data_IF_898551201861
#
_entry.id   IF_898551201861
#
_cell.length_a   1.000
_cell.length_b   1.000
_cell.length_c   1.000
_cell.angle_alpha   90.00
_cell.angle_beta   90.00
_cell.angle_gamma   90.00
#
_symmetry.space_group_name_H-M   'P 1'
#
loop_
_entity.id
_entity.type
_entity.pdbx_description
1 polymer ?
#
# COMPACT_ATOMS: atom_id res chain seq x y z
N UNK A 1 6.84 3.41 11.32
CA UNK A 1 6.62 4.59 10.10
C UNK A 1 5.48 4.40 9.47
N UNK A 2 5.12 2.53 8.85
CA UNK A 2 4.03 2.85 7.59
C UNK A 2 2.73 2.73 8.61
N UNK A 3 2.55 2.18 9.98
CA UNK A 3 1.29 2.55 10.32
C UNK A 3 0.97 3.87 10.86
N UNK A 4 2.02 4.59 11.19
CA UNK A 4 1.90 6.03 11.77
C UNK A 4 1.30 7.03 10.26
N UNK A 5 1.82 6.22 9.02
CA UNK A 5 1.42 7.17 7.88
C UNK A 5 0.09 6.91 7.82
N UNK A 6 -0.59 5.31 7.80
CA UNK A 6 -1.95 5.29 7.47
C UNK A 6 -2.80 6.11 8.82
N UNK A 7 -2.59 6.04 9.85
CA UNK A 7 -3.03 6.72 10.54
C UNK A 7 -3.12 8.12 9.99
N UNK A 8 -2.04 9.17 10.13
CA UNK A 8 -1.97 10.16 9.40
C UNK A 8 -2.45 10.42 8.39
N UNK A 9 -2.76 9.68 7.65
CA UNK A 9 -3.10 10.25 5.83
C UNK A 9 -5.02 9.62 5.89
N UNK A 10 -5.39 8.76 6.85
CA UNK A 10 -7.02 9.21 7.24
C UNK A 10 -7.57 9.69 8.08
N UNK A 11 -6.94 10.53 8.90
CA UNK A 11 -7.23 11.55 9.85
C UNK A 11 -8.04 12.59 8.70
N UNK A 12 -9.57 13.30 9.29
CA UNK A 12 -10.10 14.41 8.79
C UNK A 12 -10.20 14.49 7.26
N UNK A 13 -10.78 13.89 6.72
CA UNK A 13 -10.84 13.62 5.13
C UNK A 13 -11.43 14.63 4.34
N UNK A 14 -10.77 15.24 3.50
CA UNK A 14 -10.98 16.46 2.96
C UNK A 14 -10.12 17.78 3.64
N UNK A 15 -9.18 16.97 4.20
CA UNK A 15 -8.26 18.20 4.92
C UNK A 15 -6.66 17.85 4.87
N UNK A 16 -5.61 18.80 4.18
CA UNK A 16 -4.11 18.00 4.36
C UNK A 16 -3.63 18.43 5.22
N UNK A 17 -4.01 18.83 6.16
CA UNK A 17 -2.86 19.52 7.55
C UNK A 17 -2.36 17.99 7.79
N UNK A 18 -2.80 17.14 8.77
CA UNK A 18 -1.89 16.06 8.74
C UNK A 18 -0.97 15.53 7.53
N UNK A 19 -1.74 15.20 6.71
CA UNK A 19 -0.80 15.13 5.33
C UNK A 19 0.50 15.58 5.44
N UNK A 20 -0.06 17.35 5.58
CA UNK A 20 1.15 18.04 5.11
C UNK A 20 2.48 17.86 6.54
N UNK A 21 2.10 17.44 7.73
CA UNK A 21 2.28 17.45 8.64
C UNK A 21 3.55 16.27 8.90
N UNK A 22 3.09 15.02 7.85
CA UNK A 22 3.85 13.72 7.37
C UNK A 22 4.48 13.85 6.86
N UNK A 23 4.82 14.80 6.28
CA UNK A 23 5.74 15.59 4.81
C UNK A 23 6.66 16.46 4.93
N UNK A 24 6.29 17.26 6.06
CA UNK A 24 6.90 18.01 6.68
C UNK A 24 8.12 17.51 7.86
N UNK A 25 7.59 16.67 8.22
CA UNK A 25 8.36 15.61 9.49
C UNK A 25 9.57 14.96 8.84
N UNK A 26 8.99 14.57 7.49
CA UNK A 26 10.04 14.02 6.54
C UNK A 26 11.18 14.66 5.85
N UNK A 27 10.84 16.01 5.55
CA UNK A 27 11.56 16.79 4.92
C UNK A 27 12.39 17.12 6.49
N UNK A 28 12.06 17.37 7.43
CA UNK A 28 13.15 18.02 8.27
C UNK A 28 13.99 16.76 8.83
N UNK A 29 13.03 14.91 8.54
CA UNK A 29 13.67 14.39 9.13
C UNK A 29 15.43 14.29 7.96
N UNK A 30 15.04 14.34 6.77
CA UNK A 30 15.92 14.26 5.80
C UNK A 30 17.01 15.62 5.88
N UNK A 31 16.64 16.78 6.06
CA UNK A 31 17.17 18.08 6.62
C UNK A 31 18.30 17.45 7.94
N UNK A 32 18.19 17.05 8.90
CA UNK A 32 18.59 16.92 9.82
C UNK A 32 19.66 15.24 9.36
N UNK A 33 19.62 14.57 8.56
CA UNK A 33 20.85 13.96 8.07
C UNK A 33 21.84 14.32 7.09
N UNK A 34 21.37 15.63 7.24
CA UNK A 34 22.22 16.17 5.52
C UNK A 34 22.18 15.69 4.32
N UNK A 35 20.80 15.55 4.19
CA UNK A 35 20.30 14.92 3.25
C UNK A 35 21.41 13.71 2.65
N UNK A 36 21.76 13.25 3.74
CA UNK A 36 22.89 11.83 3.59
C UNK A 36 21.63 10.59 3.63
N UNK A 37 21.11 9.93 2.63
CA UNK A 37 20.72 8.89 2.15
C UNK A 37 21.73 7.83 2.28
N UNK A 38 22.64 7.77 2.46
CA UNK A 38 23.60 6.69 2.81
C UNK A 38 23.13 5.64 4.00
N UNK A 39 22.50 6.07 4.97
CA UNK A 39 22.28 5.21 6.05
C UNK A 39 20.98 4.87 5.96
N UNK A 40 19.95 4.98 4.86
CA UNK A 40 19.13 4.72 3.83
C UNK A 40 19.40 3.03 2.71
N UNK A 41 20.66 2.96 2.27
CA UNK A 41 20.82 2.05 1.45
C UNK A 41 20.92 1.00 2.42
N UNK A 42 20.45 0.25 1.29
CA UNK A 42 20.31 -1.57 1.89
C UNK A 42 21.10 -1.92 2.71
N UNK A 43 22.60 -2.00 2.06
CA UNK A 43 23.95 -1.96 2.65
C UNK A 43 24.17 -1.84 3.96
N UNK A 44 23.58 -0.91 4.19
CA UNK A 44 23.73 -0.08 5.43
C UNK A 44 23.01 -0.31 6.55
N UNK A 45 21.89 -0.55 6.24
CA UNK A 45 20.80 -0.72 6.89
C UNK A 45 20.64 -2.47 7.45
N UNK A 46 21.50 -3.03 6.12
CA UNK A 46 21.85 -4.54 6.78
C UNK A 46 23.10 -4.86 8.10
N UNK A 47 23.68 -3.74 8.44
CA UNK A 47 23.95 -3.27 9.51
C UNK A 47 23.86 -3.68 10.66
N UNK A 48 22.15 -3.62 10.90
CA UNK A 48 21.46 -3.09 12.56
C UNK A 48 20.13 -3.60 12.29
N UNK A 49 20.11 -4.87 10.70
CA UNK A 49 18.80 -5.28 11.17
C UNK A 49 18.83 -6.38 9.97
N UNK A 50 17.88 -7.55 9.50
CA UNK A 50 17.79 -8.35 8.73
C UNK A 50 17.50 -7.90 7.10
N UNK A 51 17.44 -8.53 6.38
CA UNK A 51 17.15 -8.02 4.56
C UNK A 51 15.64 -7.95 4.66
N UNK A 52 14.55 -8.52 5.01
CA UNK A 52 13.22 -8.03 4.93
C UNK A 52 12.99 -6.73 5.52
N UNK A 53 13.72 -6.33 6.21
CA UNK A 53 13.17 -5.14 7.45
C UNK A 53 14.31 -4.13 6.84
N UNK A 54 15.33 -4.55 5.90
CA UNK A 54 15.99 -3.35 5.27
C UNK A 54 15.15 -3.07 4.04
N UNK A 55 14.75 -4.10 3.96
CA UNK A 55 13.77 -3.69 1.98
C UNK A 55 12.55 -2.71 3.09
N UNK A 56 11.94 -3.28 3.62
CA UNK A 56 10.71 -2.26 4.45
C UNK A 56 10.78 -1.22 4.59
N UNK A 57 12.35 -1.00 4.86
CA UNK A 57 11.93 0.53 5.89
C UNK A 57 12.67 1.01 4.27
N UNK A 58 13.42 0.55 3.42
CA UNK A 58 13.53 1.43 2.20
C UNK A 58 12.22 1.71 1.52
N UNK A 59 11.53 0.56 1.34
CA UNK A 59 10.38 0.52 0.75
C UNK A 59 9.48 1.85 1.25
N UNK A 60 9.16 1.66 2.95
CA UNK A 60 8.13 2.57 3.47
C UNK A 60 8.59 3.78 2.78
N UNK A 61 10.01 4.43 3.11
CA UNK A 61 11.13 5.72 2.89
C UNK A 61 10.38 6.34 1.31
N UNK A 62 10.42 4.91 0.20
CA UNK A 62 9.98 5.05 -0.74
C UNK A 62 8.50 5.73 -1.22
N UNK A 63 7.71 4.86 -0.60
CA UNK A 63 6.19 5.21 -0.70
C UNK A 63 5.92 6.52 0.01
N UNK A 64 6.20 6.79 1.09
CA UNK A 64 6.32 8.19 1.81
C UNK A 64 7.10 9.23 0.94
N UNK A 65 8.33 9.10 0.29
CA UNK A 65 8.46 10.44 -1.04
C UNK A 65 7.49 10.40 -1.95
N UNK A 66 6.80 9.25 -2.46
CA UNK A 66 5.85 9.45 -3.39
C UNK A 66 4.68 10.68 -3.37
N UNK A 67 4.20 9.66 -1.87
CA UNK A 67 3.00 10.16 -0.78
C UNK A 67 3.52 11.40 -0.77
N UNK A 68 4.45 11.76 -0.32
CA UNK A 68 4.86 13.19 -0.21
C UNK A 68 5.08 14.43 -1.10
N UNK A 69 4.91 13.75 -2.38
CA UNK A 69 5.46 14.42 -3.86
C UNK A 69 4.15 14.23 -4.87
N UNK A 70 4.58 13.87 -5.76
CA UNK A 70 3.87 13.49 -7.07
C UNK A 70 2.42 12.67 -6.86
N UNK A 71 2.57 12.21 -5.37
CA UNK A 71 1.17 11.34 -4.85
C UNK A 71 0.08 11.98 -3.99
N UNK A 72 0.42 12.72 -3.04
CA UNK A 72 -0.15 14.39 -3.29
C UNK A 72 -0.49 15.16 -3.87
N UNK A 73 -0.02 15.51 -4.93
CA UNK A 73 -0.07 16.67 -5.99
C UNK A 73 -1.21 15.75 -6.78
N UNK A 74 -1.22 14.43 -6.85
CA UNK A 74 -2.27 14.31 -7.81
C UNK A 74 -4.33 14.27 -6.77
N UNK A 75 -3.71 13.89 -5.51
CA UNK A 75 -5.30 13.76 -4.74
C UNK A 75 -5.60 15.36 -4.41
N UNK A 76 -4.49 16.02 -4.55
CA UNK A 76 -4.76 17.07 -4.19
C UNK A 76 -6.12 18.03 -5.80
N UNK A 77 -5.48 17.75 -7.03
CA UNK A 77 -6.12 17.88 -8.10
C UNK A 77 -7.65 17.42 -8.16
N UNK A 78 -7.66 15.69 -8.04
CA UNK A 78 -8.47 14.78 -8.47
C UNK A 78 -9.50 14.74 -6.52
N UNK A 79 -9.28 14.84 -5.82
CA UNK A 79 -10.26 14.98 -4.49
C UNK A 79 -9.48 13.91 -3.59
N UNK A 80 -9.01 14.47 -2.35
CA UNK A 80 -8.25 13.60 -1.51
C UNK A 80 -9.00 13.06 -1.19
N UNK A 81 -10.58 13.77 -0.31
CA UNK A 81 -11.33 12.78 1.03
C UNK A 81 -11.86 11.42 0.41
N UNK A 82 -11.76 10.83 -0.68
CA UNK A 82 -11.84 9.39 -0.35
C UNK A 82 -10.87 8.53 -0.40
N UNK A 83 -9.59 8.80 -0.92
CA UNK A 83 -8.38 8.08 -0.63
C UNK A 83 -8.67 7.93 0.89
N UNK A 84 -8.23 9.14 2.03
CA UNK A 84 -8.45 9.15 2.99
C UNK A 84 -9.67 8.32 4.10
N UNK A 85 -10.56 8.82 3.21
CA UNK A 85 -11.75 7.47 3.69
C UNK A 85 -11.89 6.24 3.77
N UNK A 86 -11.18 5.52 2.86
CA UNK A 86 -10.58 4.65 2.48
C UNK A 86 -9.55 4.08 3.71
N UNK A 87 -8.65 5.11 3.50
CA UNK A 87 -7.66 4.40 4.88
C UNK A 87 -7.87 4.40 6.20
N UNK A 88 -8.84 5.42 6.35
CA UNK A 88 -9.54 5.46 7.58
C UNK A 88 -9.92 4.09 7.94
N UNK A 89 -11.21 3.62 6.80
CA UNK A 89 -12.02 2.25 6.94
C UNK A 89 -11.48 1.39 6.81
N UNK A 90 -10.05 0.90 6.00
CA UNK A 90 -9.48 -0.03 6.01
C UNK A 90 -7.80 -0.07 6.34
N UNK A 91 -7.73 0.39 7.76
CA UNK A 91 -6.04 0.45 7.80
C UNK A 91 -5.41 -1.22 8.16
N UNK A 92 -6.69 -1.96 8.75
CA UNK A 92 -6.27 -3.34 9.28
C UNK A 92 -5.81 -4.18 8.17
N UNK A 93 -6.66 -3.87 7.31
CA UNK A 93 -6.67 -4.78 5.78
C UNK A 93 -5.63 -4.45 4.84
N UNK A 94 -5.17 -3.06 4.93
CA UNK A 94 -4.45 -2.76 4.54
C UNK A 94 -2.78 -2.84 4.58
N UNK A 95 -2.74 -2.82 5.93
CA UNK A 95 -1.83 -3.87 6.78
C UNK A 95 -1.49 -4.93 6.80
N UNK A 96 -2.61 -5.31 6.25
CA UNK A 96 -2.50 -7.55 6.04
C UNK A 96 -2.50 -7.20 4.59
N UNK A 97 -2.14 -6.53 3.77
CA UNK A 97 -2.02 -6.64 2.57
C UNK A 97 -0.13 -7.02 2.75
N UNK A 98 0.35 -5.91 3.25
CA UNK A 98 2.18 -6.24 3.29
C UNK A 98 2.10 -6.83 4.09
N UNK A 99 1.94 -7.15 5.31
CA UNK A 99 2.29 -8.21 6.00
C UNK A 99 2.00 -9.68 5.40
N UNK A 100 0.87 -9.66 4.80
CA UNK A 100 1.50 -11.24 3.51
C UNK A 100 2.03 -11.10 2.80
N UNK A 101 2.06 -9.91 2.42
CA UNK A 101 3.36 -9.78 1.03
C UNK A 101 5.09 -10.40 1.79
N UNK A 102 4.79 -9.28 2.99
CA UNK A 102 6.51 -9.72 3.83
C UNK A 102 6.70 -10.60 4.07
N UNK A 103 5.66 -11.63 4.47
CA UNK A 103 5.49 -12.77 4.73
C UNK A 103 6.04 -13.71 3.42
N UNK A 104 5.32 -13.61 2.63
CA UNK A 104 5.25 -14.72 1.78
C UNK A 104 7.14 -14.29 1.02
N UNK A 105 7.23 -13.14 0.82
CA UNK A 105 8.58 -12.89 0.23
C UNK A 105 9.99 -13.41 1.48
N UNK A 106 9.62 -13.49 2.67
CA UNK A 106 10.29 -14.73 3.71
C UNK A 106 10.37 -15.77 3.04
N UNK A 107 9.68 -15.96 2.55
CA UNK A 107 9.19 -18.19 2.52
C UNK A 107 9.58 -18.24 1.08
N UNK A 108 9.21 -17.61 0.20
CA UNK A 108 9.25 -17.87 -0.96
C UNK A 108 9.71 -16.60 -2.05
N UNK A 109 10.82 -15.96 -1.37
CA UNK A 109 11.99 -15.25 -2.58
C UNK A 109 11.58 -15.07 -3.91
N UNK A 110 11.78 -16.05 -4.29
CA UNK A 110 12.05 -16.72 -6.03
C UNK A 110 10.80 -16.33 -6.52
N UNK A 111 9.34 -16.11 -6.14
CA UNK A 111 8.09 -16.24 -6.84
C UNK A 111 8.04 -14.03 -6.54
N UNK A 112 8.78 -14.11 -5.80
CA UNK A 112 8.66 -12.36 -5.44
C UNK A 112 7.84 -11.40 -6.34
N UNK A 113 7.89 -11.57 -7.65
CA UNK A 113 7.13 -10.93 -8.78
C UNK A 113 5.84 -11.07 -8.67
N UNK A 114 5.27 -12.05 -8.15
CA UNK A 114 3.49 -12.66 -7.37
C UNK A 114 3.36 -12.04 -6.82
N UNK A 115 4.29 -11.86 -5.83
CA UNK A 115 4.00 -11.62 -4.48
C UNK A 115 3.86 -9.72 -4.52
N UNK A 116 4.82 -8.88 -5.26
CA UNK A 116 3.99 -7.58 -5.22
C UNK A 116 3.18 -7.19 -6.27
N UNK A 117 2.84 -8.27 -7.21
CA UNK A 117 1.44 -8.43 -7.74
C UNK A 117 0.30 -7.81 -6.98
N UNK A 118 0.24 -9.66 -6.14
CA UNK A 118 -0.50 -9.71 -5.12
C UNK A 118 -0.70 -8.54 -3.98
N UNK A 119 0.26 -8.18 -3.63
CA UNK A 119 0.49 -6.72 -2.88
C UNK A 119 -0.23 -5.41 -3.23
N UNK A 120 -0.34 -5.17 -4.70
CA UNK A 120 -0.75 -4.37 -5.30
C UNK A 120 -2.02 -4.21 -5.45
N UNK A 121 -2.34 -5.79 -5.51
CA UNK A 121 -4.27 -5.98 -6.08
C UNK A 121 -4.32 -5.84 -4.97
N UNK A 122 -4.31 -6.18 -3.84
CA UNK A 122 -4.73 -6.28 -2.40
C UNK A 122 -4.82 -4.69 -1.75
N UNK A 123 -3.90 -4.34 -1.82
CA UNK A 123 -3.92 -2.57 -1.18
C UNK A 123 -4.24 -1.62 -2.36
N UNK A 124 -4.59 -1.83 -3.53
CA UNK A 124 -5.68 -0.84 -4.40
C UNK A 124 -6.91 -1.36 -4.48
N UNK A 125 -7.19 -2.25 -4.22
CA UNK A 125 -8.64 -3.45 -4.12
C UNK A 125 -10.17 -2.06 -3.73
N UNK A 126 -9.69 -1.48 -2.24
CA UNK A 126 -11.07 -0.84 -1.57
C UNK A 126 -10.98 0.70 -2.54
N UNK A 127 -9.81 1.01 -3.33
CA UNK A 127 -9.96 2.33 -4.10
C UNK A 127 -10.21 2.42 -5.45
N UNK A 128 -10.89 1.56 -6.18
CA UNK A 128 -11.28 0.92 -6.95
C UNK A 128 -13.02 1.16 -7.38
N UNK A 129 -13.53 1.73 -6.16
CA UNK A 129 -14.87 1.89 -6.25
C UNK A 129 -15.84 1.03 -6.04
N UNK A 130 -15.54 -0.26 -5.45
CA UNK A 130 -16.62 -1.63 -5.52
C UNK A 130 -17.58 -1.34 -4.61
N UNK A 131 -18.16 -0.03 -4.61
CA UNK A 131 -19.69 0.31 -4.06
C UNK A 131 -20.70 0.72 -5.14
N UNK A 132 -21.83 0.32 -4.96
CA UNK A 132 -22.93 0.45 -5.22
C UNK A 132 -23.40 1.89 -4.29
N UNK A 133 -22.84 2.15 -3.77
CA UNK A 133 -22.55 3.59 -2.95
C UNK A 133 -21.63 3.89 -2.03
N UNK A 134 -20.62 4.17 -2.51
CA UNK A 134 -19.39 5.26 -2.29
C UNK A 134 -19.94 6.62 -1.16
N UNK A 135 -18.62 6.06 -0.29
CA UNK A 135 -19.09 7.41 1.11
C UNK A 135 -19.21 8.54 0.47
N UNK A 136 -19.95 9.65 0.76
CA UNK A 136 -19.88 11.48 0.21
C UNK A 136 -18.72 11.25 0.21
N UNK A 137 -17.68 11.33 -0.83
CA UNK A 137 -16.68 12.00 -1.15
C UNK A 137 -15.64 11.26 -2.12
N UNK A 138 -16.55 9.73 -2.49
CA UNK A 138 -16.03 8.81 -2.97
C UNK A 138 -16.74 9.00 -4.51
N UNK A 139 -17.52 9.76 -5.23
CA UNK A 139 -18.60 9.38 -6.06
C UNK A 139 -17.65 10.20 -7.29
N UNK A 140 -16.55 10.94 -7.46
CA UNK A 140 -15.73 11.23 -8.62
C UNK A 140 -14.42 10.66 -8.16
N UNK A 141 -14.38 9.80 -7.35
CA UNK A 141 -12.67 9.13 -6.97
C UNK A 141 -12.94 8.07 -6.86
N UNK A 142 -12.16 7.23 -7.67
CA UNK A 142 -11.79 5.87 -7.91
C UNK A 142 -10.74 5.66 -9.17
N UNK A 143 -10.38 6.56 -9.96
CA UNK A 143 -9.06 5.90 -10.85
C UNK A 143 -7.92 6.42 -10.85
N UNK A 144 -8.15 7.88 -10.04
CA UNK A 144 -6.76 8.64 -9.14
C UNK A 144 -6.53 8.13 -8.50
N UNK A 145 -7.46 7.67 -7.05
CA UNK A 145 -6.97 7.12 -5.97
C UNK A 145 -6.57 5.51 -6.50
N UNK A 146 -7.14 4.82 -7.03
CA UNK A 146 -6.74 3.47 -7.58
C UNK A 146 -5.34 3.41 -8.03
N UNK A 147 -5.07 4.32 -9.19
CA UNK A 147 -3.73 4.71 -9.22
C UNK A 147 -2.43 5.54 -8.30
N UNK A 148 -3.12 6.11 -7.32
CA UNK A 148 -2.66 6.25 -6.31
C UNK A 148 -1.91 5.33 -5.33
N UNK A 149 -2.60 4.04 -5.11
CA UNK A 149 -2.81 3.53 -4.24
C UNK A 149 -1.79 2.43 -4.59
N UNK A 150 -1.83 1.87 -6.01
CA UNK A 150 -1.35 1.69 -6.87
C UNK A 150 0.34 1.48 -7.23
N UNK A 151 0.76 2.90 -7.47
CA UNK A 151 1.96 3.36 -7.51
C UNK A 151 2.79 3.64 -6.44
N UNK A 152 2.11 3.67 -4.89
CA UNK A 152 2.33 3.67 -3.41
C UNK A 152 2.81 2.30 -3.43
N UNK A 153 2.49 0.89 -3.86
CA UNK A 153 3.04 -0.16 -3.25
C UNK A 153 4.01 -0.39 -4.55
N UNK A 154 3.71 -0.16 -5.85
CA UNK A 154 4.60 -0.20 -7.14
C UNK A 154 6.40 0.20 -6.69
N UNK A 155 6.17 1.79 -6.06
CA UNK A 155 7.43 1.82 -5.28
C UNK A 155 8.07 1.64 -4.04
N UNK A 156 6.98 1.28 -3.57
CA UNK A 156 7.33 0.15 -2.18
C UNK A 156 8.04 -0.52 -2.32
N UNK A 157 7.84 -1.36 -3.36
CA UNK A 157 8.46 -2.70 -3.81
C UNK A 157 10.01 -2.64 -4.83
N UNK A 158 9.97 -1.35 -5.14
CA UNK A 158 10.75 -1.32 -6.74
C UNK A 158 11.75 -1.46 -6.39
N UNK A 159 12.45 -1.30 -5.12
CA UNK A 159 14.15 -1.50 -5.03
C UNK A 159 14.14 -2.77 -4.40
N UNK A 160 13.73 -3.74 -4.07
CA UNK A 160 13.34 -5.14 -3.89
C UNK A 160 13.53 -6.00 -5.02
N UNK A 161 12.44 -5.57 -5.87
CA UNK A 161 12.53 -6.50 -7.09
C UNK A 161 11.78 -5.89 -8.50
N UNK A 162 13.05 -5.31 -8.96
CA UNK A 162 12.78 -3.76 -9.77
C UNK A 162 12.44 -4.65 -11.39
N UNK A 163 12.40 -5.57 -11.55
CA UNK A 163 12.41 -6.17 -13.03
C UNK A 163 11.35 -7.09 -12.98
N UNK A 164 10.50 -6.27 -12.42
CA UNK A 164 8.36 -6.98 -12.29
C UNK A 164 7.94 -6.60 -12.88
N UNK A 165 8.37 -5.30 -13.65
CA UNK A 165 7.32 -4.64 -14.82
C UNK A 165 6.01 -4.45 -14.71
N UNK A 166 5.45 -4.50 -13.44
CA UNK A 166 4.66 -3.96 -13.29
C UNK A 166 4.52 -2.61 -13.29
N UNK A 167 2.50 -2.01 -14.45
CA UNK A 167 2.77 -0.32 -13.85
C UNK A 167 1.65 -0.27 -13.80
N UNK A 168 1.37 1.24 -13.06
CA UNK A 168 0.02 1.18 -12.57
C UNK A 168 -0.72 2.36 -13.75
N UNK A 169 -1.00 1.76 -14.82
CA UNK A 169 -2.02 2.56 -15.91
C UNK A 169 -2.95 2.44 -15.54
N UNK A 170 -3.59 3.57 -15.27
CA UNK A 170 -5.26 4.10 -15.25
C UNK A 170 -6.03 3.02 -15.58
N UNK A 171 -5.90 2.40 -17.13
CA UNK A 171 -6.70 2.02 -18.03
C UNK A 171 -6.74 0.19 -17.43
N UNK A 172 -5.29 0.35 -17.95
CA UNK A 172 -5.12 -1.20 -17.62
C UNK A 172 -5.36 -1.59 -16.35
N UNK A 173 -4.92 -1.24 -15.08
CA UNK A 173 -4.51 -1.21 -13.60
C UNK A 173 -6.20 -1.46 -13.47
N UNK A 174 -7.16 -0.54 -13.42
CA UNK A 174 -9.11 -0.39 -13.62
C UNK A 174 -9.43 -2.08 -14.07
N UNK A 175 -9.04 -2.69 -15.41
CA UNK A 175 -9.78 -3.68 -15.92
C UNK A 175 -8.37 -4.84 -14.89
N UNK A 176 -7.86 -4.93 -14.38
CA UNK A 176 -6.98 -5.98 -13.73
C UNK A 176 -7.56 -5.91 -12.53
N UNK A 177 -8.01 -5.29 -11.64
CA UNK A 177 -8.71 -4.68 -10.21
C UNK A 177 -10.02 -5.09 -10.54
N UNK A 178 -10.88 -4.93 -11.64
CA UNK A 178 -12.03 -5.39 -11.69
C UNK A 178 -12.31 -6.65 -11.54
N UNK A 179 -11.17 -7.39 -11.94
CA UNK A 179 -10.96 -9.15 -12.40
C UNK A 179 -10.67 -9.76 -11.00
N UNK A 180 -9.28 -9.09 -10.09
CA UNK A 180 -9.38 -9.01 -9.01
C UNK A 180 -10.76 -9.34 -8.00
N UNK A 181 -11.35 -8.18 -7.74
CA UNK A 181 -12.28 -7.48 -7.29
C UNK A 181 -14.09 -8.63 -7.33
N UNK A 182 -14.00 -9.73 -8.65
CA UNK A 182 -15.26 -10.84 -8.84
C UNK A 182 -14.80 -11.72 -8.22
N UNK A 183 -13.63 -12.27 -7.84
CA UNK A 183 -12.92 -13.17 -6.72
C UNK A 183 -12.24 -13.39 -5.14
N UNK A 184 -12.03 -11.84 -5.22
CA UNK A 184 -11.49 -11.19 -3.84
C UNK A 184 -12.44 -9.86 -3.03
N UNK A 185 -13.56 -9.91 -3.51
CA UNK A 185 -14.88 -8.65 -2.93
C UNK A 185 -15.95 -9.75 -3.16
N UNK A 186 -16.76 -8.87 -1.71
CA UNK A 186 -17.53 -9.43 -1.27
C UNK A 186 -18.66 -8.46 -0.77
N UNK A 187 -20.19 -8.28 -1.05
CA UNK A 187 -20.78 -7.48 0.11
C UNK A 187 -21.87 -8.08 1.04
N UNK A 188 -21.70 -8.44 1.58
CA UNK A 188 -22.39 -8.94 3.04
C UNK A 188 -22.99 -7.89 3.87
N UNK A 189 -24.17 -8.18 4.29
CA UNK A 189 -25.07 -7.12 4.96
C UNK A 189 -25.34 -5.71 4.96
N UNK A 190 -24.18 -5.54 3.52
CA UNK A 190 -24.27 -3.72 3.53
C UNK A 190 -22.63 -3.48 3.78
N UNK A 191 -22.20 -4.36 4.31
CA UNK A 191 -20.62 -3.97 4.38
C UNK A 191 -19.58 -4.65 3.18
N UNK A 192 -18.39 -4.05 2.83
CA UNK A 192 -17.34 -4.54 1.94
C UNK A 192 -17.03 -5.70 2.65
N UNK A 193 -16.30 -6.48 1.97
CA UNK A 193 -15.35 -7.55 2.28
C UNK A 193 -14.33 -7.97 1.27
N UNK A 194 -13.16 -7.51 1.49
CA UNK A 194 -11.92 -8.02 1.04
C UNK A 194 -11.37 -8.85 1.05
N UNK A 195 -11.08 -9.90 0.65
CA UNK A 195 -10.05 -11.29 0.44
C UNK A 195 -8.42 -10.80 0.60
N UNK A 196 -7.80 -10.72 1.58
CA UNK A 196 -6.07 -10.52 1.57
C UNK A 196 -6.36 -11.88 0.65
N UNK A 197 -4.28 -11.71 -0.10
CA UNK A 197 -4.16 -13.08 -0.83
C UNK A 197 -3.66 -14.23 0.03
N UNK A 198 -3.50 -15.32 -0.71
CA UNK A 198 -2.94 -16.58 0.28
C UNK A 198 -1.43 -16.27 -0.15
N UNK A 199 -0.74 -16.86 0.94
CA UNK A 199 0.70 -15.93 1.68
C UNK A 199 1.41 -17.24 2.30
N UNK A 200 2.91 -17.68 1.72
CA UNK A 200 3.10 -18.24 2.67
C UNK A 200 3.13 -18.16 3.74
N UNK A 201 3.67 -19.13 5.13
CA UNK A 201 4.12 -18.94 6.33
C UNK A 201 4.37 -19.91 6.99
N UNK A 202 4.75 -19.75 8.26
CA UNK A 202 5.20 -21.37 8.85
C UNK A 202 4.16 -21.15 9.56
N UNK A 203 3.86 -22.36 9.41
CA UNK A 203 2.81 -22.79 10.71
C UNK A 203 3.15 -24.65 10.94
N UNK A 204 2.67 -24.86 11.78
CA UNK A 204 3.32 -26.00 12.54
C UNK A 204 4.89 -26.55 12.52
N UNK A 205 5.79 -25.25 12.47
CA UNK A 205 7.18 -25.60 12.10
C UNK A 205 7.98 -25.63 10.36
N UNK A 206 6.39 -25.53 9.27
CA UNK A 206 6.47 -26.07 7.97
C UNK A 206 5.82 -24.62 7.56
N UNK A 207 6.83 -24.28 6.04
CA UNK A 207 6.33 -23.36 5.09
C UNK A 207 5.17 -23.90 4.81
N UNK A 208 3.89 -23.42 4.67
CA UNK A 208 3.03 -23.62 3.55
C UNK A 208 2.35 -22.50 3.41
N UNK A 209 1.42 -22.45 2.13
CA UNK A 209 0.54 -21.70 1.79
C UNK A 209 -0.43 -21.52 2.69
N UNK A 210 -0.68 -20.51 3.49
CA UNK A 210 -2.23 -19.90 4.20
C UNK A 210 -3.23 -19.53 3.20
N UNK A 211 -4.70 -19.70 3.03
CA UNK A 211 -5.48 -19.18 2.79
C UNK A 211 -5.74 -17.98 3.38
N UNK A 212 -5.96 -16.45 2.51
CA UNK A 212 -5.97 -15.47 2.68
C UNK A 212 -7.58 -14.61 3.39
N UNK A 213 -7.42 -14.42 4.34
CA UNK A 213 -8.93 -14.37 4.92
C UNK A 213 -9.56 -13.01 4.46
N UNK A 214 -10.98 -13.05 4.34
CA UNK A 214 -11.87 -11.84 4.32
C UNK A 214 -11.55 -11.03 5.35
N UNK A 215 -11.84 -9.81 5.20
CA UNK A 215 -11.19 -8.89 6.38
C UNK A 215 -12.28 -7.18 5.14
N UNK A 216 -13.00 -6.83 6.82
CA UNK A 216 -13.75 -5.83 6.43
C UNK A 216 -13.26 -4.21 7.16
N UNK A 217 -13.99 -3.29 6.81
CA UNK A 217 -13.38 -2.48 7.67
C UNK A 217 -13.86 -2.56 9.49
#
# INVERSE_FOLDING_TARGET
LYNWFLYKWGLTPGNTTNILNVCNQLEFFNGCMGNDRGCFQIQNLLLGTDLNNAFFIDGTLAMYQFNCGPGLNVLLHEGLACAQLVIDGFQNYLQQCVSTYMSSITYDFNSGCKYVKNLMDCWSAPFVGGSQNPPPGCRGAGRADAWWACEANRVFTLNQFPNCGYSCDVQQQSQQLERHLETHHKVENGKHYYKIPDYMAVVEGTVRVVEGLWMSD
#
